data_IF_692961597729
#
_entry.id   IF_692961597729
#
_cell.length_a   1.000
_cell.length_b   1.000
_cell.length_c   1.000
_cell.angle_alpha   90.00
_cell.angle_beta   90.00
_cell.angle_gamma   90.00
#
_symmetry.space_group_name_H-M   'P 1'
#
loop_
_entity.id
_entity.type
_entity.pdbx_description
1 polymer ?
#
# COMPACT_ATOMS: atom_id res chain seq x y z
N UNK A 1 -6.78 -32.88 3.04
CA UNK A 1 -5.66 -32.11 1.93
C UNK A 1 -5.96 -30.98 3.18
N UNK A 2 -5.07 -30.71 4.10
CA UNK A 2 -4.85 -29.41 4.76
C UNK A 2 -3.78 -28.27 4.26
N UNK A 3 -4.37 -27.40 3.85
CA UNK A 3 -3.84 -25.84 3.25
C UNK A 3 -3.08 -25.44 4.74
N UNK A 4 -1.86 -25.46 4.96
CA UNK A 4 -0.99 -25.13 6.03
C UNK A 4 -0.38 -23.60 5.34
N UNK A 5 -1.28 -22.63 5.57
CA UNK A 5 -0.50 -20.86 5.42
C UNK A 5 0.29 -21.09 5.70
N UNK A 6 1.80 -21.05 4.86
CA UNK A 6 2.83 -20.98 5.56
C UNK A 6 3.43 -19.14 5.39
N UNK A 7 3.67 -18.46 6.25
CA UNK A 7 3.75 -17.31 6.49
C UNK A 7 5.37 -17.02 6.25
N UNK A 8 5.79 -16.67 4.93
CA UNK A 8 6.84 -15.14 4.50
C UNK A 8 8.24 -16.34 4.48
N UNK A 9 8.68 -16.44 3.08
CA UNK A 9 10.11 -16.28 2.61
C UNK A 9 10.17 -15.30 1.58
N UNK A 10 9.75 -14.18 1.57
CA UNK A 10 10.03 -12.68 0.73
C UNK A 10 10.82 -12.37 1.93
N UNK A 11 12.16 -12.58 1.67
CA UNK A 11 12.88 -11.56 2.10
C UNK A 11 12.79 -10.28 0.94
N UNK A 12 13.10 -8.94 2.08
CA UNK A 12 12.29 -7.81 0.95
C UNK A 12 14.12 -7.02 0.10
N UNK A 13 15.16 -7.86 0.10
CA UNK A 13 16.31 -7.23 -0.24
C UNK A 13 17.43 -7.79 -0.90
N UNK A 14 16.78 -9.44 -1.31
CA UNK A 14 18.16 -10.51 -1.83
C UNK A 14 17.80 -10.52 -3.37
N UNK A 15 18.54 -10.12 -3.70
CA UNK A 15 18.57 -9.87 -5.67
C UNK A 15 18.81 -11.53 -5.79
N UNK A 16 19.55 -11.86 -5.28
CA UNK A 16 20.24 -13.63 -5.37
C UNK A 16 18.98 -14.15 -5.55
N UNK A 17 18.00 -14.36 -4.35
CA UNK A 17 16.54 -15.14 -4.30
C UNK A 17 15.17 -14.94 -4.80
N UNK A 18 15.30 -13.22 -5.77
CA UNK A 18 14.41 -12.40 -6.17
C UNK A 18 14.61 -12.59 -8.10
N UNK A 19 15.46 -12.44 -8.19
CA UNK A 19 16.27 -12.36 -9.83
C UNK A 19 15.50 -10.94 -10.10
N UNK A 20 15.03 -10.66 -11.24
CA UNK A 20 14.21 -9.95 -11.98
C UNK A 20 12.69 -9.81 -11.35
N UNK A 21 12.28 -10.51 -10.08
CA UNK A 21 10.90 -10.38 -9.77
C UNK A 21 10.93 -8.66 -9.23
N UNK A 22 11.78 -8.46 -8.65
CA UNK A 22 12.31 -7.00 -8.18
C UNK A 22 11.39 -5.72 -8.89
N UNK A 23 11.91 -5.82 -10.34
CA UNK A 23 11.53 -4.71 -11.51
C UNK A 23 10.14 -4.73 -11.64
N UNK A 24 9.84 -6.16 -11.48
CA UNK A 24 8.27 -6.17 -11.73
C UNK A 24 7.53 -5.81 -10.80
N UNK A 25 8.09 -5.89 -9.61
CA UNK A 25 7.02 -5.54 -8.35
C UNK A 25 6.97 -4.34 -8.22
N UNK A 26 8.24 -3.35 -8.57
CA UNK A 26 8.35 -1.99 -8.69
C UNK A 26 7.34 -1.23 -9.92
N UNK A 27 7.48 -1.94 -10.87
CA UNK A 27 6.29 -1.57 -12.41
C UNK A 27 4.98 -1.57 -12.07
N UNK A 28 4.59 -3.01 -11.17
CA UNK A 28 3.28 -3.41 -10.66
C UNK A 28 2.69 -1.77 -9.68
N UNK A 29 3.98 -1.75 -8.66
CA UNK A 29 3.60 -0.75 -7.77
C UNK A 29 2.96 0.59 -8.27
N UNK A 30 3.94 1.39 -9.06
CA UNK A 30 3.74 2.10 -9.97
C UNK A 30 2.55 2.11 -11.03
N UNK A 31 2.33 1.31 -11.45
CA UNK A 31 0.96 0.35 -12.46
C UNK A 31 -0.14 0.96 -11.21
N UNK A 32 -0.15 0.52 -10.09
CA UNK A 32 -1.30 0.77 -9.31
C UNK A 32 -1.29 2.54 -8.23
N UNK A 33 -0.22 3.33 -8.16
CA UNK A 33 -0.29 4.03 -7.60
C UNK A 33 -0.42 5.63 -9.01
N UNK A 34 -0.71 4.85 -10.09
CA UNK A 34 -0.94 6.06 -10.96
C UNK A 34 -2.77 6.17 -10.66
N UNK A 35 -3.00 5.21 -10.26
CA UNK A 35 -4.87 5.70 -9.95
C UNK A 35 -5.39 5.98 -9.09
N UNK A 36 -4.50 6.12 -7.97
CA UNK A 36 -4.88 6.51 -6.87
C UNK A 36 -4.53 7.85 -6.58
N UNK A 37 -5.21 8.34 -5.70
CA UNK A 37 -4.91 10.32 -5.50
C UNK A 37 -5.05 10.35 -4.10
N UNK A 38 -3.73 11.67 -3.94
CA UNK A 38 -3.77 12.19 -2.67
C UNK A 38 -4.94 12.66 -2.07
N UNK A 39 -4.96 12.30 -0.45
CA UNK A 39 -5.95 12.72 0.38
C UNK A 39 -5.40 13.08 1.72
N UNK A 40 -5.24 14.07 1.84
CA UNK A 40 -4.44 14.53 3.22
C UNK A 40 -5.23 14.81 4.36
N UNK A 41 -4.58 13.72 5.41
CA UNK A 41 -5.49 13.48 6.81
C UNK A 41 -4.53 14.77 7.83
N UNK A 42 -3.36 14.97 7.79
CA UNK A 42 -3.19 16.37 8.26
C UNK A 42 -1.95 16.99 7.61
N UNK A 43 -1.51 18.12 8.08
CA UNK A 43 -0.16 18.76 7.95
C UNK A 43 0.80 17.99 7.17
N UNK A 44 1.18 17.18 7.87
CA UNK A 44 2.26 15.68 8.09
C UNK A 44 1.82 14.47 7.39
N UNK A 45 0.52 14.22 7.12
CA UNK A 45 0.06 12.95 6.66
C UNK A 45 -0.76 12.80 5.46
N UNK A 46 -0.40 12.35 4.72
CA UNK A 46 -1.02 11.94 3.22
C UNK A 46 -1.15 10.56 2.70
N UNK A 47 -2.33 10.46 2.49
CA UNK A 47 -2.44 8.79 1.65
C UNK A 47 -2.91 8.64 0.71
N UNK A 48 -2.74 7.69 -0.32
CA UNK A 48 -3.14 7.34 -1.69
C UNK A 48 -4.35 6.71 -1.62
N UNK A 49 -5.34 6.86 -1.89
CA UNK A 49 -6.84 6.40 -2.10
C UNK A 49 -7.05 6.54 -3.66
N UNK A 50 -8.32 5.60 -4.02
CA UNK A 50 -9.24 5.84 -4.94
C UNK A 50 -9.96 7.00 -5.11
N UNK A 51 -10.25 7.55 -6.47
CA UNK A 51 -10.67 8.66 -6.71
C UNK A 51 -12.55 8.65 -5.38
N UNK A 52 -12.81 7.33 -5.65
CA UNK A 52 -14.27 7.37 -4.85
C UNK A 52 -14.21 7.55 -3.56
N UNK A 53 -12.91 7.65 -2.80
CA UNK A 53 -12.58 7.29 -1.32
C UNK A 53 -11.92 9.02 -1.24
N UNK A 54 -11.52 9.58 -2.30
CA UNK A 54 -10.86 11.11 -1.77
C UNK A 54 -11.74 11.98 -1.35
N UNK A 55 -12.53 11.54 -0.37
CA UNK A 55 -13.28 12.16 0.10
C UNK A 55 -13.38 12.52 2.09
N UNK A 56 -13.67 13.55 2.61
CA UNK A 56 -13.63 13.91 3.93
C UNK A 56 -13.95 13.00 4.77
N UNK A 57 -15.33 12.56 4.58
CA UNK A 57 -15.82 11.03 5.29
C UNK A 57 -14.87 10.11 5.61
N UNK A 58 -13.97 9.84 4.19
CA UNK A 58 -13.11 8.76 3.92
C UNK A 58 -11.62 8.99 5.47
N UNK A 59 -11.04 10.41 5.18
CA UNK A 59 -10.53 11.00 5.60
C UNK A 59 -10.30 10.52 7.27
N UNK A 60 -11.74 11.13 8.06
CA UNK A 60 -12.01 11.18 9.24
C UNK A 60 -11.80 9.78 9.42
N UNK A 61 -12.17 8.70 9.04
CA UNK A 61 -12.54 7.41 9.21
C UNK A 61 -10.94 6.82 8.90
N UNK A 62 -10.17 7.02 8.23
CA UNK A 62 -8.77 6.85 8.04
C UNK A 62 -7.77 7.68 9.36
N UNK A 63 -8.34 8.78 9.71
CA UNK A 63 -7.45 9.34 11.11
C UNK A 63 -7.96 8.39 11.83
N UNK A 64 -8.81 8.12 12.42
CA UNK A 64 -9.25 7.39 13.56
C UNK A 64 -8.67 6.08 13.56
N UNK A 65 -8.80 5.60 12.74
CA UNK A 65 -7.98 4.21 12.54
C UNK A 65 -6.58 4.13 12.68
N UNK A 66 -5.85 5.07 12.26
CA UNK A 66 -4.51 5.29 12.47
C UNK A 66 -3.71 6.22 13.47
N UNK A 67 -5.18 6.28 14.36
CA UNK A 67 -4.95 7.37 15.58
C UNK A 67 -4.17 8.62 15.03
N UNK A 68 -4.57 9.51 14.22
CA UNK A 68 -4.42 10.50 14.47
C UNK A 68 -5.89 11.78 14.77
N UNK A 69 -5.22 12.20 15.21
CA UNK A 69 -5.87 13.41 16.21
C UNK A 69 -6.33 14.57 15.08
#
# INVERSE_FOLDING_TARGET
>A
MNELTTKGTYKKVDLTVNGDKTSQAVAAQKKREEKLFPLRLNSKTVIYVKKENQNTHYAEKAKKKIGIE
#
